data_IF_194324849964
#
_entry.id   IF_194324849964
#
_cell.length_a   1.000
_cell.length_b   1.000
_cell.length_c   1.000
_cell.angle_alpha   90.00
_cell.angle_beta   90.00
_cell.angle_gamma   90.00
#
_symmetry.space_group_name_H-M   'P 1'
#
loop_
_entity.id
_entity.type
_entity.pdbx_description
1 polymer ?
#
# COMPACT_ATOMS: atom_id res chain seq x y z
N UNK A 1 -3.44 6.14 -3.15
CA UNK A 1 -3.78 6.96 -1.44
C UNK A 1 -2.44 6.89 -1.22
N UNK A 2 -2.50 8.40 -0.19
CA UNK A 2 -1.23 8.60 0.69
C UNK A 2 -1.01 7.67 1.84
N UNK A 3 0.13 7.46 2.43
CA UNK A 3 0.51 6.17 3.14
C UNK A 3 -0.36 6.51 4.62
N UNK A 4 -0.75 7.50 5.11
CA UNK A 4 -1.55 7.76 6.26
C UNK A 4 -2.82 6.95 6.16
N UNK A 5 -3.77 7.07 5.04
CA UNK A 5 -4.84 6.44 4.24
C UNK A 5 -4.38 5.18 4.63
N UNK A 6 -3.81 4.81 3.43
CA UNK A 6 -3.54 2.87 3.64
C UNK A 6 -3.49 2.08 5.03
N UNK A 7 -2.53 3.37 6.25
CA UNK A 7 -2.43 2.92 7.36
C UNK A 7 -3.33 3.12 8.24
N UNK A 8 -4.72 3.65 8.42
CA UNK A 8 -5.77 3.65 8.90
C UNK A 8 -6.57 3.18 8.33
N UNK A 9 -6.68 2.48 6.83
CA UNK A 9 -7.67 1.50 6.44
C UNK A 9 -7.06 0.40 6.96
N UNK A 10 -5.86 0.24 7.29
CA UNK A 10 -5.35 -1.27 7.88
C UNK A 10 -5.93 -1.58 9.28
N UNK A 11 -6.30 -0.13 10.05
CA UNK A 11 -6.15 0.24 11.77
C UNK A 11 -5.25 0.00 11.61
N UNK A 12 -4.22 0.24 11.68
CA UNK A 12 -2.71 0.43 12.48
C UNK A 12 -2.49 1.62 13.06
N UNK A 13 -1.91 1.84 14.33
CA UNK A 13 -1.37 3.01 15.12
C UNK A 13 -0.13 3.26 14.77
N UNK A 14 0.67 1.95 14.94
CA UNK A 14 2.27 1.86 14.67
C UNK A 14 2.74 2.42 13.30
N UNK A 15 3.33 3.50 13.06
CA UNK A 15 3.84 4.22 11.71
C UNK A 15 4.65 2.77 11.52
N UNK A 16 6.23 2.84 12.28
CA UNK A 16 7.27 1.43 12.11
C UNK A 16 6.80 0.74 11.53
N UNK A 17 5.86 0.14 12.88
CA UNK A 17 5.27 -1.37 12.35
C UNK A 17 4.57 -1.39 10.79
N UNK A 18 3.28 -0.36 10.50
CA UNK A 18 3.02 -0.53 9.46
C UNK A 18 4.19 -0.53 7.90
N UNK A 19 5.53 0.67 8.44
CA UNK A 19 5.80 0.85 7.36
C UNK A 19 6.79 -0.63 6.78
N UNK A 20 7.39 -0.83 8.04
CA UNK A 20 8.15 -2.64 8.28
C UNK A 20 7.17 -3.88 7.80
N UNK A 21 6.15 -4.25 8.31
CA UNK A 21 5.55 -4.97 8.07
C UNK A 21 4.42 -5.43 7.07
N UNK A 22 4.26 -4.02 6.50
CA UNK A 22 3.01 -3.97 5.24
C UNK A 22 3.66 -3.07 4.09
N UNK A 23 4.02 -2.07 4.20
CA UNK A 23 4.16 -0.87 3.05
C UNK A 23 5.53 -1.94 2.66
N UNK A 24 6.69 -1.84 3.11
CA UNK A 24 7.79 -1.79 2.48
C UNK A 24 7.77 -3.94 1.54
N UNK A 25 7.36 -4.48 2.63
CA UNK A 25 6.92 -5.80 1.91
C UNK A 25 6.43 -5.76 0.31
N UNK A 26 4.96 -5.21 0.41
CA UNK A 26 4.31 -5.09 -0.23
C UNK A 26 4.81 -4.51 -1.45
N UNK A 27 5.69 -3.42 -1.65
CA UNK A 27 6.65 -2.94 -2.28
C UNK A 27 7.49 -3.77 -2.73
N UNK A 28 7.99 -4.18 -2.07
CA UNK A 28 9.04 -5.69 -2.56
C UNK A 28 8.58 -7.09 -3.06
N UNK A 29 7.31 -7.41 -2.79
CA UNK A 29 6.14 -8.20 -3.88
C UNK A 29 6.09 -7.12 -5.06
N UNK A 30 6.29 -5.33 -5.44
CA UNK A 30 5.57 -5.35 -6.66
C UNK A 30 4.34 -5.94 -6.83
N UNK A 31 3.19 -5.38 -5.89
CA UNK A 31 1.91 -5.62 -5.61
C UNK A 31 1.20 -4.26 -5.50
N UNK A 32 2.14 -2.96 -5.11
CA UNK A 32 2.10 -1.57 -5.43
C UNK A 32 3.11 -1.28 -5.61
N UNK A 33 2.86 0.23 -5.98
CA UNK A 33 4.03 1.40 -6.53
C UNK A 33 3.97 2.62 -6.26
N UNK A 34 4.67 3.41 -5.85
CA UNK A 34 5.20 4.62 -5.89
C UNK A 34 4.75 5.24 -6.79
N UNK A 35 3.72 6.49 -7.01
CA UNK A 35 3.59 7.37 -8.46
C UNK A 35 4.75 8.49 -8.04
N UNK A 36 5.87 8.67 -7.03
CA UNK A 36 7.03 9.67 -7.25
C UNK A 36 8.41 8.82 -6.45
N UNK A 37 8.13 7.83 -7.96
CA UNK A 37 9.18 7.01 -6.99
C UNK A 37 10.86 8.37 -7.03
N UNK A 38 11.15 8.91 -7.62
CA UNK A 38 12.62 9.97 -7.67
C UNK A 38 12.43 10.91 -6.27
N UNK A 39 11.19 10.81 -5.86
CA UNK A 39 10.84 11.88 -4.83
C UNK A 39 10.82 11.25 -3.19
N UNK A 40 11.06 10.13 -3.31
CA UNK A 40 10.27 9.16 -2.22
C UNK A 40 9.62 10.12 -0.60
N UNK A 41 10.55 11.21 -0.26
CA UNK A 41 10.27 11.90 1.06
C UNK A 41 9.20 12.79 0.45
N UNK A 42 8.65 12.51 -0.56
CA UNK A 42 7.70 13.94 -0.97
C UNK A 42 6.35 14.01 -0.14
N UNK A 43 5.97 15.10 -0.09
CA UNK A 43 4.73 15.15 0.39
C UNK A 43 3.43 14.80 -0.02
N UNK A 44 3.40 14.82 -1.10
CA UNK A 44 2.86 14.61 -2.48
C UNK A 44 3.21 12.91 -2.81
N UNK A 45 3.58 11.91 -2.39
CA UNK A 45 3.80 10.84 -2.38
C UNK A 45 2.96 9.81 -2.17
N UNK A 46 1.70 9.27 -3.24
CA UNK A 46 1.38 8.30 -2.89
C UNK A 46 1.59 6.94 -3.56
N UNK A 47 0.54 5.97 -2.82
CA UNK A 47 0.61 4.78 -3.74
C UNK A 47 -0.16 4.21 -4.40
N UNK A 48 -0.27 3.47 -5.22
CA UNK A 48 -1.17 2.65 -6.20
C UNK A 48 -0.75 0.73 -6.31
N UNK A 49 -2.18 0.30 -7.06
CA UNK A 49 -1.79 -1.21 -7.21
C UNK A 49 -1.26 -1.28 -8.34
N UNK A 50 -0.39 -1.85 -8.91
CA UNK A 50 0.14 -2.37 -9.88
C UNK A 50 -0.58 -2.81 -10.41
N UNK A 51 -0.38 -3.93 -11.50
CA UNK A 51 -1.03 -4.99 -12.41
C UNK A 51 -0.97 -5.74 -12.10
N UNK A 52 0.22 -6.51 -11.33
CA UNK A 52 0.28 -7.64 -10.05
C UNK A 52 -0.60 -7.50 -9.26
N UNK A 53 -0.76 -6.09 -8.24
CA UNK A 53 -1.64 -6.63 -7.69
C UNK A 53 -3.39 -6.42 -7.77
N UNK A 54 -3.71 -5.66 -8.60
CA UNK A 54 -4.68 -5.75 -9.38
C UNK A 54 -5.78 -7.30 -10.05
N UNK A 55 -4.43 -7.87 -10.19
CA UNK A 55 -4.73 -9.56 -10.64
C UNK A 55 -4.77 -10.36 -9.38
N UNK A 56 -4.04 -10.12 -8.40
CA UNK A 56 -3.93 -10.67 -6.78
C UNK A 56 -5.54 -10.51 -6.50
N UNK A 57 -6.08 -9.05 -6.17
CA UNK A 57 -7.57 -9.06 -6.01
C UNK A 57 -8.29 -9.28 -6.68
N UNK A 58 -8.46 -9.40 -8.31
CA UNK A 58 -9.17 -10.07 -8.92
C UNK A 58 -9.85 -11.52 -8.61
N UNK A 59 -8.11 -12.84 -7.94
CA UNK A 59 -8.36 -13.40 -8.19
C UNK A 59 -8.88 -13.93 -6.62
N UNK A 60 -8.45 -12.78 -5.47
CA UNK A 60 -8.75 -13.13 -4.01
C UNK A 60 -9.94 -12.25 -4.06
N UNK A 61 -11.22 -12.12 -4.04
CA UNK A 61 -12.02 -11.31 -3.19
C UNK A 61 -12.28 -10.97 -2.13
N UNK A 62 -11.46 -10.16 -1.39
CA UNK A 62 -12.12 -10.43 -0.05
C UNK A 62 -13.46 -10.91 0.10
N UNK A 63 -13.64 -11.10 1.29
CA UNK A 63 -15.10 -11.22 2.01
C UNK A 63 -15.76 -9.43 2.21
N UNK A 64 -16.38 -8.93 1.44
CA UNK A 64 -16.25 -7.79 1.72
C UNK A 64 -17.49 -8.32 3.18
N UNK A 65 -17.13 -7.74 4.35
CA UNK A 65 -18.00 -7.56 5.48
C UNK A 65 -18.36 -6.21 5.30
N UNK A 66 -19.45 -5.70 5.55
CA UNK A 66 -20.03 -4.35 5.02
C UNK A 66 -20.12 -3.55 6.20
#
# INVERSE_FOLDING_TARGET
MPRQQIQEALALKHEDHFRSAYLKPALARGVIEMTLPDKPRSSNQRYRLTTLGQRWLEAHPGTGTG
#
